data_IF_517413867792
#
_entry.id   IF_517413867792
#
_cell.length_a   1.000
_cell.length_b   1.000
_cell.length_c   1.000
_cell.angle_alpha   90.00
_cell.angle_beta   90.00
_cell.angle_gamma   90.00
#
_symmetry.space_group_name_H-M   'P 1'
#
loop_
_entity.id
_entity.type
_entity.pdbx_description
1 polymer ?
#
# COMPACT_ATOMS: atom_id res chain seq x y z
N UNK A 1 -32.64 -7.54 5.57
CA UNK A 1 -31.08 -7.43 5.32
C UNK A 1 -30.50 -6.00 4.59
N UNK A 2 -29.75 -5.60 5.40
CA UNK A 2 -28.70 -4.47 4.93
C UNK A 2 -27.09 -4.77 4.88
N UNK A 3 -26.82 -5.01 3.54
CA UNK A 3 -25.82 -5.83 2.99
C UNK A 3 -25.07 -4.43 2.60
N UNK A 4 -24.01 -3.99 4.10
CA UNK A 4 -23.13 -3.05 3.40
C UNK A 4 -21.88 -3.08 2.59
N UNK A 5 -22.03 -2.65 1.25
CA UNK A 5 -20.61 -3.14 0.49
C UNK A 5 -19.38 -1.69 0.65
N UNK A 6 -18.74 -2.35 1.22
CA UNK A 6 -17.38 -1.29 1.10
C UNK A 6 -16.95 -1.47 -0.10
N UNK A 7 -16.99 -0.20 -1.01
CA UNK A 7 -17.00 0.43 -2.72
C UNK A 7 -16.48 -1.12 -2.84
N UNK A 8 -17.32 -2.04 -3.64
CA UNK A 8 -16.50 -3.12 -4.64
C UNK A 8 -15.91 -2.29 -6.02
N UNK A 9 -15.63 -1.36 -6.66
CA UNK A 9 -15.09 -0.26 -7.15
C UNK A 9 -13.57 -0.30 -6.52
N UNK A 10 -13.22 0.19 -5.57
CA UNK A 10 -12.15 0.06 -4.96
C UNK A 10 -11.63 -0.91 -4.86
N UNK A 11 -12.20 -2.38 -4.23
CA UNK A 11 -10.93 -3.77 -4.23
C UNK A 11 -10.95 -3.96 -5.34
N UNK A 12 -11.75 -4.39 -6.06
CA UNK A 12 -11.74 -4.82 -8.09
C UNK A 12 -10.20 -4.03 -8.50
N UNK A 13 -11.00 -2.81 -8.77
CA UNK A 13 -9.93 -1.94 -9.80
C UNK A 13 -8.68 -1.58 -9.24
N UNK A 14 -8.16 -1.43 -8.02
CA UNK A 14 -7.45 -1.18 -7.03
C UNK A 14 -6.50 -2.15 -7.22
N UNK A 15 -7.38 -3.82 -7.17
CA UNK A 15 -6.64 -4.60 -6.65
C UNK A 15 -5.85 -5.21 -8.47
N UNK A 16 -6.50 -4.76 -9.34
CA UNK A 16 -6.01 -5.01 -10.83
C UNK A 16 -5.17 -3.88 -11.20
N UNK A 17 -4.95 -2.76 -10.26
CA UNK A 17 -3.98 -1.67 -10.86
C UNK A 17 -2.67 -2.29 -10.12
N UNK A 18 -2.75 -3.10 -8.71
CA UNK A 18 -1.61 -3.18 -7.93
C UNK A 18 -1.22 -4.39 -8.03
N UNK A 19 -1.79 -5.24 -8.97
CA UNK A 19 -1.39 -6.59 -9.88
C UNK A 19 -0.03 -6.61 -10.61
N UNK A 20 -0.39 -5.64 -11.18
CA UNK A 20 0.76 -5.20 -12.00
C UNK A 20 1.88 -4.27 -11.58
N UNK A 21 3.03 -4.90 -11.33
CA UNK A 21 4.05 -3.91 -11.00
C UNK A 21 4.12 -2.36 -11.18
N UNK A 22 4.05 -2.30 -13.03
CA UNK A 22 4.41 -1.17 -13.84
C UNK A 22 2.99 -0.80 -13.96
N UNK A 23 1.97 -1.05 -13.62
CA UNK A 23 0.37 -0.20 -13.55
C UNK A 23 0.71 0.34 -12.12
N UNK A 24 0.95 -0.33 -11.35
CA UNK A 24 0.66 -0.01 -9.80
C UNK A 24 2.40 1.77 -9.51
N UNK A 25 3.28 1.23 -9.87
CA UNK A 25 4.50 2.01 -9.86
C UNK A 25 3.74 3.60 -10.46
N UNK A 26 2.92 3.27 -11.80
CA UNK A 26 2.71 4.52 -12.79
C UNK A 26 1.62 5.16 -11.74
N UNK A 27 0.67 4.58 -11.09
CA UNK A 27 -0.62 4.59 -10.24
C UNK A 27 -0.32 5.84 -8.78
N UNK A 28 0.89 4.60 -8.49
CA UNK A 28 1.19 5.42 -7.44
C UNK A 28 2.23 6.79 -7.44
N UNK A 29 2.99 6.76 -8.49
CA UNK A 29 4.16 7.85 -8.71
C UNK A 29 2.99 8.75 -9.03
N UNK A 30 2.15 8.81 -9.44
CA UNK A 30 1.24 9.70 -10.15
C UNK A 30 0.61 10.74 -8.92
N UNK A 31 -0.09 10.12 -7.66
CA UNK A 31 -1.23 10.15 -6.65
C UNK A 31 0.22 10.65 -5.80
N UNK A 32 1.47 10.39 -5.44
CA UNK A 32 2.27 10.69 -4.55
C UNK A 32 3.29 11.84 -5.33
N UNK A 33 3.49 12.15 -6.41
CA UNK A 33 3.90 12.50 -7.13
C UNK A 33 5.76 12.52 -6.85
N UNK A 34 5.95 11.42 -6.70
CA UNK A 34 7.62 11.35 -6.54
C UNK A 34 7.75 9.66 -7.49
N UNK A 35 8.85 9.47 -7.48
CA UNK A 35 9.53 8.26 -8.60
C UNK A 35 9.33 6.90 -7.62
N UNK A 36 8.18 6.46 -7.87
CA UNK A 36 8.25 5.16 -7.38
C UNK A 36 9.26 4.28 -8.31
N UNK A 37 9.96 3.73 -7.17
CA UNK A 37 10.60 2.27 -8.31
C UNK A 37 10.64 0.69 -7.84
N UNK A 38 10.44 0.95 -7.10
CA UNK A 38 9.51 -1.06 -6.66
C UNK A 38 8.43 -0.66 -5.85
N UNK A 39 7.42 -2.01 -5.85
CA UNK A 39 6.35 -2.05 -4.74
C UNK A 39 6.21 -3.75 -4.90
N UNK A 40 6.26 -3.79 -3.54
CA UNK A 40 5.83 -4.99 -2.82
C UNK A 40 4.53 -5.19 -1.95
N UNK A 41 3.23 -5.86 -2.53
CA UNK A 41 2.77 -6.15 -1.81
C UNK A 41 2.88 -7.16 -0.19
N UNK A 42 2.32 -6.68 0.51
CA UNK A 42 2.60 -7.51 1.69
C UNK A 42 1.38 -8.15 2.48
N UNK A 43 1.63 -9.44 1.83
CA UNK A 43 0.41 -10.39 2.35
C UNK A 43 -0.17 -10.18 3.68
N UNK A 44 0.96 -9.80 4.89
CA UNK A 44 0.70 -9.58 6.16
C UNK A 44 -0.73 -8.51 6.39
N UNK A 45 -0.74 -7.89 5.51
CA UNK A 45 -1.80 -6.32 4.97
C UNK A 45 -2.80 -6.79 4.97
N UNK A 46 -3.67 -7.41 4.52
CA UNK A 46 -4.75 -8.68 4.33
C UNK A 46 -5.55 -9.03 5.59
N UNK A 47 -5.95 -7.38 6.48
CA UNK A 47 -6.57 -7.47 7.70
C UNK A 47 -7.78 -7.07 7.70
N UNK A 48 -8.52 -8.48 8.28
CA UNK A 48 -10.36 -8.15 8.08
C UNK A 48 -10.47 -7.44 9.30
N UNK A 49 -10.83 -5.67 9.17
CA UNK A 49 -11.07 -5.18 10.79
C UNK A 49 -12.55 -5.25 10.25
N UNK A 50 -12.87 -5.79 11.54
CA UNK A 50 -14.48 -5.98 12.13
C UNK A 50 -14.32 -4.50 12.89
N UNK A 51 -15.09 -4.11 12.39
CA UNK A 51 -15.91 -3.03 13.20
C UNK A 51 -17.56 -3.00 12.99
N UNK A 52 -18.03 -3.45 13.81
CA UNK A 52 -19.90 -3.95 14.37
C UNK A 52 -20.43 -4.09 12.84
N UNK A 53 -20.54 -3.85 12.00
CA UNK A 53 -21.42 -3.96 10.52
C UNK A 53 -20.64 -4.12 9.84
N UNK A 54 -19.32 -3.08 9.16
CA UNK A 54 -18.21 -3.10 8.04
C UNK A 54 -17.04 -4.15 8.31
N UNK A 55 -17.16 -4.77 7.24
CA UNK A 55 -15.64 -5.64 7.10
C UNK A 55 -14.69 -4.53 6.56
N UNK A 56 -13.63 -4.28 6.47
CA UNK A 56 -12.85 -3.60 5.51
C UNK A 56 -11.22 -4.63 5.52
N UNK A 57 -11.15 -4.61 3.99
CA UNK A 57 -9.87 -5.51 3.68
C UNK A 57 -9.11 -4.51 3.49
N UNK A 58 -7.70 -4.31 4.13
CA UNK A 58 -6.54 -3.51 4.06
C UNK A 58 -5.88 -4.44 3.27
N UNK A 59 -5.39 -3.66 1.91
CA UNK A 59 -4.64 -4.24 1.31
C UNK A 59 -2.76 -3.20 1.42
N UNK A 60 -1.88 -4.08 2.40
CA UNK A 60 -0.64 -3.38 2.73
C UNK A 60 0.39 -3.84 1.68
N UNK A 61 1.07 -2.56 0.93
CA UNK A 61 2.20 -2.78 0.52
C UNK A 61 2.95 -1.70 1.22
N UNK A 62 4.63 -2.11 0.22
CA UNK A 62 5.70 -1.21 0.39
C UNK A 62 6.15 -0.88 -0.57
N UNK A 63 6.39 0.59 -0.73
CA UNK A 63 7.25 1.02 -2.26
C UNK A 63 8.46 1.99 -2.05
N UNK A 64 9.26 1.33 -2.49
CA UNK A 64 10.71 2.09 -2.82
C UNK A 64 10.73 3.74 -3.75
N UNK A 65 10.99 4.37 -3.19
CA UNK A 65 10.58 5.96 -3.52
C UNK A 65 11.78 6.66 -3.57
N UNK A 66 12.43 6.98 -5.16
CA UNK A 66 13.21 7.94 -5.08
C UNK A 66 13.50 9.43 -4.66
N UNK A 67 14.40 9.68 -3.87
CA UNK A 67 14.68 11.01 -3.14
C UNK A 67 14.44 11.81 -4.64
N UNK A 68 13.87 13.09 -4.90
CA UNK A 68 14.35 13.96 -5.76
C UNK A 68 15.53 14.83 -5.74
N UNK A 69 16.19 15.07 -4.24
CA UNK A 69 17.19 15.55 -4.03
C UNK A 69 18.46 15.06 -4.57
N UNK A 70 18.77 13.81 -4.24
CA UNK A 70 19.97 12.78 -4.41
C UNK A 70 19.99 11.65 -5.17
N UNK A 71 18.54 11.47 -5.46
CA UNK A 71 18.42 10.60 -6.44
C UNK A 71 18.91 8.86 -5.69
N UNK A 72 18.77 9.02 -4.61
CA UNK A 72 18.96 7.55 -4.08
C UNK A 72 17.61 7.02 -3.49
N UNK A 73 17.31 5.73 -3.50
CA UNK A 73 16.15 5.14 -3.17
C UNK A 73 15.67 5.06 -1.58
N UNK A 74 15.44 5.35 -1.18
CA UNK A 74 14.78 5.11 0.50
C UNK A 74 14.74 3.41 0.75
N UNK A 75 15.57 2.69 1.32
CA UNK A 75 15.86 1.48 1.53
C UNK A 75 14.08 1.07 2.52
N UNK A 76 13.26 0.16 2.02
CA UNK A 76 12.02 0.26 2.96
C UNK A 76 12.58 -0.71 4.37
N UNK A 77 13.28 -1.49 4.15
CA UNK A 77 13.83 -2.49 5.57
C UNK A 77 14.40 -1.65 6.64
N UNK A 78 14.75 -0.59 5.83
CA UNK A 78 15.60 0.53 7.28
C UNK A 78 14.69 1.42 8.07
N UNK A 79 13.08 1.66 6.99
CA UNK A 79 12.57 2.26 7.71
C UNK A 79 11.14 1.45 8.98
N UNK A 80 11.54 0.37 8.63
CA UNK A 80 10.85 -0.74 9.44
C UNK A 80 11.31 -0.87 10.93
N UNK A 81 12.99 -0.27 11.11
CA UNK A 81 13.55 -0.95 11.84
C UNK A 81 14.05 0.24 12.94
N UNK A 82 13.28 1.18 14.00
CA UNK A 82 13.83 1.74 15.05
C UNK A 82 12.74 2.15 15.94
N UNK A 83 11.28 1.47 16.19
CA UNK A 83 10.63 1.69 17.28
C UNK A 83 9.75 0.62 18.02
N UNK A 84 10.79 -0.42 18.16
CA UNK A 84 10.55 -1.52 19.46
C UNK A 84 12.05 -0.94 20.31
N UNK A 85 12.23 -0.35 20.92
CA UNK A 85 13.64 -0.53 22.31
C UNK A 85 12.96 0.20 23.30
N UNK A 86 12.95 0.34 24.29
CA UNK A 86 12.48 1.05 25.53
C UNK A 86 11.02 1.54 25.77
N UNK A 87 9.73 0.77 26.47
CA UNK A 87 9.90 0.40 27.85
C UNK A 87 9.39 -0.68 28.20
#
# INVERSE_FOLDING_TARGET
MKVYIANPLYDAAFKRIMEEERIAKTFLSAILQREVVSIKICQDGFRNIKSNSISIFKMGFVASIKNPRDGKVANPQKMMGKNQIHS
#
